data_IF_298883285086
#
_entry.id   IF_298883285086
#
_cell.length_a   1.000
_cell.length_b   1.000
_cell.length_c   1.000
_cell.angle_alpha   90.00
_cell.angle_beta   90.00
_cell.angle_gamma   90.00
#
_symmetry.space_group_name_H-M   'P 1'
#
loop_
_entity.id
_entity.type
_entity.pdbx_description
1 polymer ?
#
# COMPACT_ATOMS: atom_id res chain seq x y z
N UNK A 1 -10.77 -0.06 5.32
CA UNK A 1 -10.42 -1.74 6.30
C UNK A 1 -8.96 -1.71 6.51
N UNK A 2 -9.05 -2.30 7.95
CA UNK A 2 -7.42 -2.61 7.66
C UNK A 2 -7.33 -4.39 7.75
N UNK A 3 -6.60 -4.32 6.72
CA UNK A 3 -6.15 -5.85 6.37
C UNK A 3 -5.26 -6.27 7.29
N UNK A 4 -5.70 -7.54 7.60
CA UNK A 4 -4.49 -8.83 8.60
C UNK A 4 -3.65 -9.02 7.69
N UNK A 5 -2.09 -8.78 8.24
CA UNK A 5 -0.90 -8.62 7.94
C UNK A 5 -0.48 -9.92 7.99
N UNK A 6 -1.16 -11.18 7.99
CA UNK A 6 -0.76 -12.23 8.19
C UNK A 6 -1.13 -12.46 5.85
N UNK A 7 -1.82 -11.89 5.25
CA UNK A 7 -1.45 -12.00 3.92
C UNK A 7 -0.30 -11.05 3.10
N UNK A 8 0.44 -10.72 4.01
CA UNK A 8 1.67 -9.63 3.71
C UNK A 8 2.94 -10.53 3.37
N UNK A 9 3.31 -11.62 3.68
CA UNK A 9 4.22 -12.30 3.63
C UNK A 9 4.97 -12.74 2.38
N UNK A 10 3.21 -12.89 1.69
CA UNK A 10 3.19 -13.16 0.01
C UNK A 10 4.05 -12.18 -0.76
N UNK A 11 4.04 -11.17 -0.35
CA UNK A 11 4.37 -9.90 -1.47
C UNK A 11 6.23 -9.70 -1.11
N UNK A 12 6.95 -8.92 -1.41
CA UNK A 12 8.06 -8.64 -1.17
C UNK A 12 7.25 -6.95 -0.83
N UNK A 13 7.13 -6.50 0.49
CA UNK A 13 6.59 -5.51 0.89
C UNK A 13 7.15 -4.75 2.16
N UNK A 14 6.80 -3.49 2.22
CA UNK A 14 7.57 -2.74 3.31
C UNK A 14 6.48 -1.87 4.41
N UNK A 15 6.23 -2.33 5.94
CA UNK A 15 5.43 -2.23 7.13
C UNK A 15 6.56 -0.63 7.35
N UNK A 16 5.90 0.08 7.28
CA UNK A 16 6.18 1.35 8.04
C UNK A 16 5.49 1.64 8.82
N UNK A 17 6.24 1.45 10.43
CA UNK A 17 5.40 2.16 11.37
C UNK A 17 5.61 3.68 11.96
N UNK A 18 4.47 4.16 12.82
CA UNK A 18 4.80 5.50 13.06
C UNK A 18 3.46 5.94 13.96
N UNK A 19 3.94 7.04 14.71
CA UNK A 19 2.40 7.63 15.78
C UNK A 19 2.01 8.42 14.73
N UNK A 20 2.27 8.90 13.49
CA UNK A 20 1.15 9.99 13.09
C UNK A 20 1.27 9.21 11.33
N UNK A 21 0.27 9.03 10.88
CA UNK A 21 -0.20 8.45 9.74
C UNK A 21 0.19 9.75 8.29
N UNK A 22 -0.10 11.12 8.57
CA UNK A 22 0.53 11.82 7.43
C UNK A 22 1.97 11.93 7.47
N UNK A 23 3.05 11.71 9.03
CA UNK A 23 4.28 11.45 8.27
C UNK A 23 4.79 9.99 7.98
N UNK A 24 3.54 9.14 8.27
CA UNK A 24 4.20 7.83 6.89
C UNK A 24 3.91 7.75 5.72
N UNK A 25 2.70 8.40 5.28
CA UNK A 25 2.35 8.70 3.95
C UNK A 25 3.24 9.97 3.40
N UNK A 26 4.05 10.77 3.56
CA UNK A 26 5.02 12.09 3.23
C UNK A 26 6.47 11.20 2.97
N UNK A 27 6.73 10.08 3.79
CA UNK A 27 7.67 9.22 3.33
C UNK A 27 7.69 7.92 2.38
N UNK A 28 6.27 7.27 2.44
CA UNK A 28 6.06 6.71 1.05
C UNK A 28 6.19 7.75 -0.23
N UNK A 29 5.11 8.45 -0.16
CA UNK A 29 5.25 9.74 -1.24
C UNK A 29 6.61 10.11 -2.04
N UNK A 30 7.79 10.18 -1.43
CA UNK A 30 8.91 10.77 -1.41
C UNK A 30 10.23 9.25 -1.86
N UNK A 31 9.25 7.97 -1.08
CA UNK A 31 9.90 6.82 -1.96
C UNK A 31 9.51 6.35 -3.39
N UNK A 32 7.96 6.35 -3.55
CA UNK A 32 7.81 6.42 -4.52
C UNK A 32 7.69 7.10 -5.57
N UNK A 33 9.03 8.49 -5.45
CA UNK A 33 9.19 9.31 -6.93
C UNK A 33 8.13 10.00 -7.14
N UNK A 34 6.96 10.28 -6.17
CA UNK A 34 5.79 11.19 -6.16
C UNK A 34 4.75 11.14 -6.30
N UNK A 35 3.72 11.25 -6.36
CA UNK A 35 2.08 10.89 -5.73
C UNK A 35 1.29 10.33 -7.04
N UNK A 36 1.54 10.53 -8.66
CA UNK A 36 1.16 9.59 -9.77
C UNK A 36 1.54 8.26 -9.42
N UNK A 37 2.68 8.14 -8.88
CA UNK A 37 3.22 6.55 -8.43
C UNK A 37 2.03 5.23 -7.79
N UNK A 38 1.35 6.52 -6.61
CA UNK A 38 0.95 5.51 -5.64
C UNK A 38 -0.37 5.39 -6.32
N UNK A 39 -1.01 4.15 -5.65
CA UNK A 39 -2.41 3.44 -5.57
C UNK A 39 -2.66 3.32 -4.03
N UNK A 40 -3.59 4.00 -3.40
CA UNK A 40 -3.78 3.91 -2.00
C UNK A 40 -4.75 3.65 -1.74
N UNK A 41 -5.05 2.34 -0.86
CA UNK A 41 -6.65 2.17 -0.18
C UNK A 41 -7.12 3.43 -0.07
N UNK A 42 -8.52 4.02 -0.10
CA UNK A 42 -9.79 4.82 -0.29
C UNK A 42 -9.66 4.83 1.44
N UNK A 43 -9.69 4.73 2.12
CA UNK A 43 -9.81 5.32 3.97
C UNK A 43 -8.15 6.22 3.75
N UNK A 44 -7.43 6.15 3.19
CA UNK A 44 -6.06 7.02 3.18
C UNK A 44 -6.15 8.43 2.34
N UNK A 45 -7.51 8.11 1.74
CA UNK A 45 -7.88 9.85 0.68
C UNK A 45 -8.18 10.54 1.81
N UNK A 46 -8.94 10.74 2.75
CA UNK A 46 -9.22 11.80 3.40
C UNK A 46 -7.99 12.28 4.10
N UNK A 47 -6.72 11.71 4.20
CA UNK A 47 -5.24 12.37 4.90
C UNK A 47 -4.71 12.68 4.08
N UNK A 48 -4.28 11.56 2.73
CA UNK A 48 -3.47 11.84 1.33
C UNK A 48 -3.47 12.73 0.56
N UNK A 49 -4.89 12.63 0.22
CA UNK A 49 -5.15 13.53 -0.57
C UNK A 49 -4.68 15.30 -0.52
N UNK A 50 -4.37 15.46 1.03
CA UNK A 50 -3.57 16.68 1.66
C UNK A 50 -2.35 17.00 1.24
N UNK A 51 -1.45 16.00 1.14
CA UNK A 51 -0.20 15.57 0.83
C UNK A 51 -0.06 14.98 -0.65
N UNK A 52 -1.03 15.00 -1.22
CA UNK A 52 -0.33 14.08 -2.75
C UNK A 52 -2.26 13.93 -3.50
N UNK A 53 -2.20 15.18 -4.43
CA UNK A 53 -3.35 15.59 -5.20
C UNK A 53 -3.39 14.13 -6.32
N UNK A 54 -2.60 13.86 -6.54
CA UNK A 54 -2.46 12.92 -7.88
C UNK A 54 -2.47 10.89 -8.07
N UNK A 55 -2.66 10.80 -6.38
CA UNK A 55 -2.62 9.77 -6.19
C UNK A 55 -4.15 8.62 -6.34
N UNK A 56 -3.26 7.73 -7.25
CA UNK A 56 -4.94 7.04 -7.57
C UNK A 56 -5.77 5.95 -6.18
N UNK A 57 -6.86 6.12 -6.32
CA UNK A 57 -7.66 5.11 -4.92
C UNK A 57 -8.12 4.17 -5.06
N UNK A 58 -8.13 3.44 -4.68
CA UNK A 58 -8.93 1.55 -4.86
C UNK A 58 -9.37 1.21 -3.64
N UNK A 59 -10.25 0.73 -3.37
CA UNK A 59 -11.13 -0.20 -2.58
C UNK A 59 -10.71 -1.51 -2.25
N UNK A 60 -10.20 -2.27 -1.44
CA UNK A 60 -9.78 -2.90 -0.89
C UNK A 60 -10.37 -3.86 -0.05
N UNK A 61 -10.64 -4.83 -0.45
CA UNK A 61 -11.76 -6.16 0.90
C UNK A 61 -11.08 -7.32 1.27
N UNK A 62 -9.88 -7.92 0.67
CA UNK A 62 -9.58 -8.60 1.14
C UNK A 62 -8.12 -8.63 0.22
N UNK A 63 -7.32 -9.85 0.29
CA UNK A 63 -5.55 -9.69 -0.48
C UNK A 63 -5.97 -10.35 -1.53
N UNK A 64 -7.03 -10.86 -2.48
CA UNK A 64 -7.43 -10.88 -3.44
C UNK A 64 -7.72 -9.64 -4.82
N UNK A 65 -8.14 -8.09 -3.62
CA UNK A 65 -8.25 -7.64 -4.44
C UNK A 65 -6.54 -6.49 -4.67
N UNK A 66 -5.57 -7.22 -3.59
CA UNK A 66 -4.65 -6.49 -3.44
C UNK A 66 -3.74 -6.97 -4.74
N UNK A 67 -3.84 -8.39 -5.07
CA UNK A 67 -3.53 -9.15 -6.24
C UNK A 67 -3.75 -8.61 -7.19
N UNK A 68 -5.18 -8.61 -7.03
CA UNK A 68 -5.86 -7.47 -8.91
C UNK A 68 -5.50 -6.52 -9.22
N UNK A 69 -4.92 -5.56 -7.64
CA UNK A 69 -3.99 -4.51 -8.20
C UNK A 69 -3.03 -4.33 -8.57
N UNK A 70 -2.03 -5.11 -8.22
CA UNK A 70 -0.53 -5.41 -8.17
C UNK A 70 -0.25 -6.02 -9.65
N UNK A 71 -1.61 -6.95 -10.08
CA UNK A 71 -1.60 -7.56 -11.48
C UNK A 71 -1.97 -6.41 -12.73
N UNK A 72 -2.78 -5.48 -12.38
CA UNK A 72 -3.87 -4.68 -13.38
C UNK A 72 -2.95 -3.11 -13.50
N UNK A 73 -1.85 -3.07 -12.67
CA UNK A 73 -1.60 -1.65 -12.65
C UNK A 73 -0.05 -1.16 -13.33
N UNK A 74 0.60 -0.29 -13.94
CA UNK A 74 2.12 -0.60 -14.50
C UNK A 74 2.88 -0.75 -13.19
N UNK A 75 4.21 -1.33 -13.99
CA UNK A 75 5.10 -1.26 -12.89
C UNK A 75 6.08 0.03 -12.95
N UNK A 76 6.51 0.12 -11.64
CA UNK A 76 7.07 0.97 -10.72
C UNK A 76 6.05 2.22 -10.18
N UNK A 77 4.92 1.95 -9.86
CA UNK A 77 3.79 1.86 -9.06
C UNK A 77 3.90 1.16 -7.91
N UNK A 78 3.30 1.66 -6.90
CA UNK A 78 3.37 1.50 -5.26
C UNK A 78 1.78 1.39 -4.56
N UNK A 79 1.41 0.10 -4.49
CA UNK A 79 0.27 0.20 -3.78
C UNK A 79 0.58 -0.11 -2.24
N UNK A 80 -0.57 1.27 -1.44
CA UNK A 80 -0.42 1.24 -0.07
C UNK A 80 -1.58 1.27 0.68
N UNK A 81 -1.89 0.67 1.86
CA UNK A 81 -3.05 0.23 2.56
C UNK A 81 -2.43 0.17 3.49
N UNK A 82 -3.69 0.83 4.87
CA UNK A 82 -3.65 0.66 6.11
C UNK A 82 -3.43 -1.31 6.50
N UNK A 83 -2.43 -1.66 7.78
CA UNK A 83 -2.02 -2.78 8.21
C UNK A 83 -2.24 -2.73 9.47
N UNK A 84 -2.39 -3.62 10.37
CA UNK A 84 -2.39 -3.77 11.85
C UNK A 84 -1.22 -3.75 12.09
N UNK A 85 -1.38 -2.74 13.60
CA UNK A 85 0.05 -2.78 14.43
C UNK A 85 -0.10 -3.50 15.36
N UNK A 86 0.86 -4.34 16.04
CA UNK A 86 0.72 -5.17 17.10
C UNK A 86 0.98 -3.69 18.33
N UNK A 87 0.94 -2.98 18.21
CA UNK A 87 0.98 -1.75 19.07
C UNK A 87 -0.56 -0.58 19.09
N UNK A 88 -1.12 -0.13 19.92
CA UNK A 88 -2.41 0.45 19.79
C UNK A 88 -1.90 1.63 19.59
N UNK A 89 -0.59 2.33 20.12
CA UNK A 89 -0.28 4.06 19.58
C UNK A 89 0.40 3.55 18.46
N UNK A 90 0.61 2.91 17.64
CA UNK A 90 1.27 2.95 16.62
C UNK A 90 0.36 2.72 15.22
N UNK A 91 0.51 3.25 14.35
CA UNK A 91 -0.39 2.91 12.72
C UNK A 91 0.96 2.00 12.07
N UNK A 92 -0.04 1.27 11.10
CA UNK A 92 0.92 0.42 10.36
C UNK A 92 0.40 0.66 9.09
N UNK A 93 1.47 0.88 7.75
CA UNK A 93 1.34 1.22 6.70
C UNK A 93 1.79 0.48 5.82
N UNK A 94 1.22 -0.75 5.00
CA UNK A 94 1.82 -1.94 3.86
C UNK A 94 2.28 -0.70 3.11
N UNK A 95 3.37 -0.74 1.89
CA UNK A 95 3.71 0.04 0.89
C UNK A 95 4.33 -1.81 -0.11
N UNK A 96 3.66 -1.99 -1.00
CA UNK A 96 3.77 -3.01 -1.66
C UNK A 96 4.12 -2.56 -3.47
N UNK A 97 5.57 -2.76 -3.75
CA UNK A 97 5.65 -2.34 -5.16
C UNK A 97 5.27 -2.93 -5.83
N UNK A 98 4.52 -2.10 -7.20
CA UNK A 98 4.04 -2.89 -8.27
C UNK A 98 5.46 -3.05 -9.13
N UNK A 99 5.99 -4.29 -9.50
CA UNK A 99 7.21 -4.52 -10.09
C UNK A 99 6.87 -6.27 -10.75
N UNK A 100 7.46 -6.40 -11.60
CA UNK A 100 8.25 -8.01 -11.90
C UNK A 100 8.07 -9.12 -10.92
N UNK A 101 8.69 -8.79 -9.71
CA UNK A 101 9.02 -9.49 -8.37
C UNK A 101 7.34 -10.05 -8.22
N UNK A 102 6.57 -8.93 -7.44
CA UNK A 102 5.46 -9.28 -7.13
C UNK A 102 4.44 -9.63 -8.05
N UNK A 103 4.35 -9.25 -8.99
CA UNK A 103 3.39 -9.83 -10.33
C UNK A 103 3.90 -11.10 -10.60
N UNK A 104 5.19 -11.42 -10.38
CA UNK A 104 5.85 -13.36 -10.58
C UNK A 104 4.79 -13.96 -9.61
N UNK A 105 5.43 -13.52 -7.94
CA UNK A 105 4.86 -14.34 -7.16
C UNK A 105 3.30 -14.51 -6.69
N UNK A 106 2.81 -13.85 -7.55
CA UNK A 106 0.78 -13.60 -7.57
C UNK A 106 0.34 -14.74 -8.36
N UNK A 107 1.29 -14.93 -9.53
CA UNK A 107 0.79 -15.63 -10.46
C UNK A 107 1.05 -16.93 -10.50
N UNK A 108 2.20 -16.99 -9.85
CA UNK A 108 3.11 -18.68 -9.31
C UNK A 108 2.41 -18.86 -7.78
N UNK A 109 1.83 -18.49 -7.63
CA UNK A 109 0.77 -18.46 -6.21
C UNK A 109 -0.66 -18.75 -5.66
N UNK A 110 -1.21 -19.05 -6.94
CA UNK A 110 -2.81 -19.15 -7.11
C UNK A 110 -2.58 -20.40 -7.59
#
# INVERSE_FOLDING_TARGET
MVLNDSGIPRYRAYIIYGRDVENILKRIAAFANGCRNIVAESSLRSIFSRLCEDATYVELKDYSDVDRVILSYEEGKALVFPVSSPRLDVHAIALIPIDKTNKLRISRGG
#
